data_IF_253823857528
#
_entry.id   IF_253823857528
#
_cell.length_a   1.000
_cell.length_b   1.000
_cell.length_c   1.000
_cell.angle_alpha   90.00
_cell.angle_beta   90.00
_cell.angle_gamma   90.00
#
_symmetry.space_group_name_H-M   'P 1'
#
loop_
_entity.id
_entity.type
_entity.pdbx_description
1 polymer ?
#
# COMPACT_ATOMS: atom_id res chain seq x y z
N UNK A 1 10.35 10.76 -31.25
CA UNK A 1 10.13 9.47 -31.13
C UNK A 1 10.75 9.43 -29.33
N UNK A 2 9.42 7.87 -29.28
CA UNK A 2 9.93 7.78 -27.99
C UNK A 2 10.66 6.52 -27.53
N UNK A 3 12.09 6.00 -28.15
CA UNK A 3 13.19 5.46 -27.91
C UNK A 3 13.69 6.13 -26.84
N UNK A 4 13.99 4.65 -25.42
CA UNK A 4 15.07 4.76 -24.56
C UNK A 4 16.02 5.26 -24.97
N UNK A 5 17.03 6.28 -24.41
CA UNK A 5 18.51 6.22 -25.12
C UNK A 5 19.18 6.65 -23.54
N UNK A 6 18.55 6.69 -22.65
CA UNK A 6 19.29 6.85 -21.40
C UNK A 6 18.55 6.06 -20.36
N UNK A 7 19.43 5.45 -19.52
CA UNK A 7 18.70 4.82 -17.92
C UNK A 7 19.40 5.00 -17.00
N UNK A 8 19.51 5.43 -16.10
CA UNK A 8 20.20 6.22 -15.04
C UNK A 8 19.83 5.60 -13.76
N UNK A 9 20.56 5.12 -12.80
CA UNK A 9 20.15 4.49 -11.29
C UNK A 9 20.99 5.52 -10.56
N UNK A 10 20.69 5.90 -9.34
CA UNK A 10 21.59 6.43 -8.21
C UNK A 10 20.47 5.89 -6.63
N UNK A 11 21.32 5.72 -5.22
CA UNK A 11 21.01 5.58 -4.07
C UNK A 11 20.31 7.01 -3.47
N UNK A 12 19.32 6.42 -3.04
CA UNK A 12 18.76 7.94 -2.51
C UNK A 12 18.48 7.29 -0.94
N UNK A 13 17.62 7.99 -0.13
CA UNK A 13 17.62 7.02 0.97
C UNK A 13 15.96 7.33 1.72
N UNK A 14 15.15 6.63 2.26
CA UNK A 14 13.84 6.22 2.48
C UNK A 14 13.78 6.92 3.52
N UNK A 15 12.56 7.03 3.85
CA UNK A 15 11.92 7.83 5.16
C UNK A 15 12.33 7.14 6.41
N UNK A 16 12.88 5.92 6.29
CA UNK A 16 13.62 5.29 7.43
C UNK A 16 15.29 5.85 7.74
N UNK A 17 15.73 6.49 6.41
CA UNK A 17 16.99 6.61 6.51
C UNK A 17 17.10 4.97 5.86
N UNK A 18 17.16 4.15 5.51
CA UNK A 18 17.38 3.57 4.37
C UNK A 18 18.18 3.30 3.06
N UNK A 19 18.96 2.74 2.45
CA UNK A 19 19.00 3.09 1.51
C UNK A 19 18.07 2.25 0.61
N UNK A 20 17.57 3.41 -0.67
CA UNK A 20 16.64 2.86 -1.79
C UNK A 20 16.96 3.32 -3.24
N UNK A 21 16.57 3.09 -4.27
CA UNK A 21 16.57 3.20 -5.92
C UNK A 21 16.02 4.28 -6.23
N UNK A 22 16.39 4.78 -6.88
CA UNK A 22 16.06 6.31 -7.81
C UNK A 22 16.59 5.99 -9.35
N UNK A 23 15.39 6.19 -10.15
CA UNK A 23 15.91 5.55 -11.79
C UNK A 23 15.27 6.88 -12.59
N UNK A 24 15.80 7.30 -13.68
CA UNK A 24 15.88 8.42 -14.52
C UNK A 24 15.77 7.39 -15.99
N UNK A 25 14.50 7.55 -16.50
CA UNK A 25 14.74 7.30 -17.99
C UNK A 25 15.00 8.75 -18.95
N UNK A 26 15.56 8.20 -19.99
CA UNK A 26 15.50 9.60 -20.73
C UNK A 26 14.75 9.37 -22.36
N UNK A 27 14.53 9.48 -23.35
CA UNK A 27 13.72 9.34 -24.49
C UNK A 27 14.28 9.85 -25.21
N UNK A 28 14.43 9.49 -26.68
CA UNK A 28 15.05 10.53 -27.90
C UNK A 28 14.43 11.99 -28.72
N UNK A 29 13.15 12.32 -27.73
CA UNK A 29 12.62 13.39 -27.97
C UNK A 29 13.42 14.49 -27.03
N UNK A 30 13.92 13.93 -25.54
CA UNK A 30 14.25 15.09 -24.50
C UNK A 30 13.32 14.32 -23.08
N UNK A 31 12.11 14.04 -23.13
CA UNK A 31 11.14 13.45 -22.27
C UNK A 31 12.24 12.39 -21.01
N UNK A 32 11.70 12.91 -19.98
CA UNK A 32 12.53 12.28 -18.56
C UNK A 32 11.42 11.91 -17.85
N UNK A 33 11.05 10.28 -17.15
CA UNK A 33 10.84 9.80 -16.08
C UNK A 33 11.58 9.27 -14.96
N UNK A 34 11.25 10.23 -13.99
CA UNK A 34 12.19 9.76 -12.62
C UNK A 34 11.04 9.32 -11.52
N UNK A 35 11.30 7.52 -11.05
CA UNK A 35 10.84 7.00 -9.99
C UNK A 35 11.77 6.66 -8.68
N UNK A 36 10.92 6.51 -8.02
CA UNK A 36 11.94 6.20 -6.28
C UNK A 36 11.04 4.78 -6.18
N UNK A 37 11.73 3.65 -5.40
CA UNK A 37 11.17 2.42 -5.68
C UNK A 37 11.15 2.23 -3.87
N UNK A 38 9.26 2.48 -3.13
CA UNK A 38 9.50 2.00 -1.39
C UNK A 38 9.98 0.77 -1.10
N UNK A 39 10.45 0.34 0.07
CA UNK A 39 10.75 -0.68 0.77
C UNK A 39 10.21 -1.06 1.85
N UNK A 40 9.55 -2.42 2.26
CA UNK A 40 8.88 -2.92 3.36
C UNK A 40 9.94 -2.92 4.54
N UNK A 41 9.44 -2.79 5.90
CA UNK A 41 9.57 -3.14 6.80
C UNK A 41 9.57 -4.56 7.22
N UNK A 42 8.09 -4.70 7.43
CA UNK A 42 8.02 -6.53 7.14
C UNK A 42 7.66 -6.98 5.77
N UNK A 43 7.63 -7.88 5.39
CA UNK A 43 7.64 -8.11 3.89
C UNK A 43 7.29 -10.05 4.07
N UNK A 44 6.12 -10.04 2.93
CA UNK A 44 5.39 -11.38 2.62
C UNK A 44 6.65 -11.92 2.43
N UNK A 45 6.73 -13.50 2.98
CA UNK A 45 7.23 -15.01 2.45
C UNK A 45 7.87 -15.11 0.86
N UNK A 46 6.21 -14.64 0.30
CA UNK A 46 6.04 -14.69 -1.28
C UNK A 46 6.21 -13.37 -2.10
N UNK A 47 6.88 -12.55 -1.50
CA UNK A 47 7.28 -11.54 -2.54
C UNK A 47 8.87 -11.19 -3.69
N UNK A 48 8.48 -10.60 -4.48
CA UNK A 48 9.28 -10.43 -5.36
C UNK A 48 10.48 -9.79 -4.66
N UNK A 49 12.19 -10.69 -4.80
CA UNK A 49 13.31 -10.11 -4.46
C UNK A 49 13.84 -8.43 -4.19
N UNK A 50 13.27 -7.84 -3.15
CA UNK A 50 14.52 -6.11 -2.76
C UNK A 50 15.91 -6.24 -2.83
N UNK A 51 16.90 -6.72 -3.71
CA UNK A 51 18.27 -7.08 -4.08
C UNK A 51 18.54 -5.98 -2.97
N UNK A 52 19.56 -6.65 -2.04
CA UNK A 52 20.67 -6.20 -1.19
C UNK A 52 22.00 -6.23 -1.20
N UNK A 53 22.75 -5.31 -1.20
CA UNK A 53 24.13 -5.59 -1.24
C UNK A 53 24.80 -6.74 -0.48
N UNK A 54 24.26 -6.15 0.95
CA UNK A 54 24.72 -7.52 1.96
C UNK A 54 25.90 -6.96 2.71
N UNK A 55 26.58 -6.25 2.61
CA UNK A 55 28.41 -5.55 2.60
C UNK A 55 27.80 -4.94 4.41
N UNK A 56 28.01 -5.27 5.43
CA UNK A 56 27.83 -4.76 6.76
C UNK A 56 28.46 -4.03 7.27
N UNK A 57 29.46 -3.36 6.28
CA UNK A 57 30.52 -2.15 6.41
C UNK A 57 29.68 -0.94 5.81
N UNK A 58 28.47 -1.17 5.01
CA UNK A 58 28.13 -0.26 4.35
C UNK A 58 26.56 -0.24 4.66
N UNK A 59 25.88 0.34 5.46
CA UNK A 59 24.34 0.53 5.52
C UNK A 59 24.12 -0.45 6.21
N UNK A 60 25.01 -1.15 7.20
CA UNK A 60 24.51 -2.14 7.79
C UNK A 60 24.05 -3.73 7.11
N UNK A 61 24.46 -3.72 5.81
CA UNK A 61 24.21 -4.92 4.98
C UNK A 61 22.59 -3.88 3.86
N UNK A 62 22.49 -2.90 4.38
CA UNK A 62 21.31 -2.50 3.56
C UNK A 62 21.33 -1.64 2.12
N UNK A 63 22.98 -1.51 1.71
CA UNK A 63 23.27 -1.04 0.19
C UNK A 63 22.26 -1.51 -0.49
N UNK A 64 22.25 -0.57 -1.92
CA UNK A 64 21.20 -1.15 -3.15
C UNK A 64 22.78 -0.86 -4.45
N UNK A 65 24.06 -1.05 -4.36
CA UNK A 65 24.49 -0.34 -5.48
C UNK A 65 24.37 -2.27 -6.47
N UNK A 66 24.34 -2.95 -6.15
CA UNK A 66 23.81 -4.19 -6.68
C UNK A 66 22.82 -4.18 -7.83
N UNK A 67 21.46 -3.79 -7.28
CA UNK A 67 20.32 -2.92 -8.42
C UNK A 67 21.00 -1.95 -9.26
N UNK A 68 21.47 -0.67 -8.49
CA UNK A 68 22.18 0.32 -9.23
C UNK A 68 22.88 -0.60 -10.47
N UNK A 69 23.68 -1.28 -10.04
CA UNK A 69 25.16 -2.03 -11.07
C UNK A 69 23.57 -2.27 -12.31
N UNK A 70 22.84 -3.36 -12.32
CA UNK A 70 21.87 -4.06 -12.74
C UNK A 70 21.21 -2.91 -13.58
N UNK A 71 20.95 -2.00 -13.16
CA UNK A 71 20.10 -0.99 -14.21
C UNK A 71 21.09 -0.15 -15.03
N UNK A 72 22.13 0.15 -14.26
CA UNK A 72 23.10 0.87 -15.43
C UNK A 72 23.51 0.24 -16.51
N UNK A 73 23.81 -1.33 -16.37
CA UNK A 73 24.55 -1.79 -17.81
C UNK A 73 23.02 -2.55 -17.65
N UNK A 74 22.83 -4.17 -17.33
CA UNK A 74 22.01 -5.08 -17.89
C UNK A 74 20.69 -4.70 -18.65
N UNK A 75 20.29 -4.09 -17.55
CA UNK A 75 18.92 -3.81 -17.86
C UNK A 75 18.77 -2.30 -19.06
N UNK A 76 20.12 -1.73 -19.17
CA UNK A 76 19.91 -0.13 -19.74
C UNK A 76 20.58 -1.04 -21.04
N UNK A 77 21.06 -2.16 -21.61
CA UNK A 77 21.68 -2.81 -22.79
C UNK A 77 20.10 -3.64 -23.02
N UNK A 78 19.49 -4.07 -22.30
CA UNK A 78 18.08 -4.61 -22.62
C UNK A 78 16.89 -3.63 -22.83
N UNK A 79 16.86 -2.89 -22.60
CA UNK A 79 15.89 -1.92 -22.90
C UNK A 79 16.08 -0.72 -23.65
N UNK A 80 17.45 -0.20 -24.20
CA UNK A 80 18.11 0.86 -25.11
C UNK A 80 17.31 0.70 -26.59
N UNK A 81 16.70 1.74 -26.68
CA UNK A 81 16.22 1.68 -28.35
C UNK A 81 14.76 1.23 -28.55
N UNK A 82 14.50 0.99 -27.09
CA UNK A 82 12.66 0.14 -27.15
C UNK A 82 11.99 1.58 -27.04
N UNK A 83 11.01 1.26 -27.46
CA UNK A 83 10.02 2.15 -27.72
C UNK A 83 8.79 2.61 -26.19
N UNK A 84 9.41 3.77 -25.54
CA UNK A 84 8.88 3.48 -24.26
C UNK A 84 7.40 3.55 -23.92
N UNK A 85 6.70 3.45 -24.94
CA UNK A 85 4.91 3.22 -24.93
C UNK A 85 4.78 2.30 -25.16
N UNK A 86 5.83 0.89 -25.19
CA UNK A 86 5.31 -0.53 -25.33
C UNK A 86 5.90 -0.82 -24.15
N UNK A 87 5.07 -0.42 -22.71
CA UNK A 87 5.07 -0.74 -21.86
C UNK A 87 5.53 -2.42 -21.16
N UNK A 88 4.61 -3.22 -21.84
CA UNK A 88 4.18 -4.49 -21.72
C UNK A 88 5.89 -5.06 -21.86
N UNK A 89 6.15 -5.04 -23.07
CA UNK A 89 7.47 -5.67 -23.89
C UNK A 89 9.04 -5.01 -22.91
N UNK A 90 8.64 -3.73 -22.55
CA UNK A 90 10.04 -3.28 -21.88
C UNK A 90 9.88 -4.22 -20.22
N UNK A 91 8.96 -4.08 -19.78
CA UNK A 91 8.94 -5.06 -18.45
C UNK A 91 8.72 -6.72 -18.43
N UNK A 92 8.09 -7.42 -19.42
CA UNK A 92 8.66 -8.54 -19.94
C UNK A 92 10.51 -8.54 -20.35
N UNK A 93 10.98 -7.84 -21.39
CA UNK A 93 12.15 -8.32 -21.50
C UNK A 93 13.13 -8.00 -19.88
N UNK A 94 12.73 -7.16 -19.46
CA UNK A 94 13.95 -7.27 -18.10
C UNK A 94 13.29 -8.36 -16.87
N UNK A 95 11.91 -9.11 -17.04
CA UNK A 95 11.58 -10.03 -16.34
C UNK A 95 12.37 -11.33 -17.29
N UNK A 96 12.42 -11.44 -18.14
CA UNK A 96 13.03 -12.28 -19.06
C UNK A 96 14.66 -12.74 -18.67
N UNK A 97 15.22 -10.93 -18.61
CA UNK A 97 16.58 -11.09 -18.15
C UNK A 97 17.11 -10.87 -17.02
N UNK A 98 16.01 -11.10 -15.79
CA UNK A 98 16.07 -11.52 -14.29
C UNK A 98 16.40 -13.17 -14.47
N UNK A 99 14.93 -13.52 -15.45
CA UNK A 99 14.94 -15.01 -15.52
C UNK A 99 14.46 -16.17 -14.30
N UNK A 100 14.29 -15.39 -12.74
CA UNK A 100 14.10 -16.28 -11.79
C UNK A 100 12.66 -15.82 -11.80
N UNK A 101 11.90 -16.80 -10.77
CA UNK A 101 10.43 -16.22 -10.21
C UNK A 101 10.11 -15.38 -9.41
N UNK A 102 11.19 -14.84 -8.56
CA UNK A 102 10.95 -14.06 -8.16
C UNK A 102 11.59 -12.88 -7.60
N UNK A 103 12.77 -12.27 -8.95
CA UNK A 103 13.21 -11.39 -9.52
C UNK A 103 14.53 -11.50 -8.41
N UNK A 104 15.18 -12.49 -8.31
CA UNK A 104 16.35 -12.50 -7.06
C UNK A 104 17.74 -12.20 -8.20
N UNK A 105 17.86 -12.38 -9.18
CA UNK A 105 19.01 -12.24 -10.06
C UNK A 105 19.36 -10.46 -9.98
N UNK A 106 18.11 -9.85 -10.42
CA UNK A 106 18.70 -8.40 -11.02
C UNK A 106 17.99 -6.97 -9.58
N UNK A 107 16.57 -7.96 -9.11
CA UNK A 107 16.12 -7.25 -8.09
C UNK A 107 14.65 -7.08 -8.56
N UNK A 108 13.87 -6.86 -7.87
CA UNK A 108 12.37 -6.45 -7.98
C UNK A 108 12.62 -5.01 -8.11
N UNK A 109 13.99 -4.26 -6.80
CA UNK A 109 13.83 -2.68 -6.82
C UNK A 109 14.33 -2.11 -8.08
N UNK A 110 15.26 -2.94 -8.73
CA UNK A 110 15.84 -2.42 -10.43
C UNK A 110 14.84 -2.14 -11.37
N UNK A 111 13.90 -3.34 -11.40
CA UNK A 111 13.11 -3.54 -12.64
C UNK A 111 12.01 -2.59 -12.61
N UNK A 112 11.23 -2.62 -10.97
CA UNK A 112 10.38 -1.51 -10.29
C UNK A 112 11.13 -0.27 -11.27
N UNK A 113 11.70 0.21 -10.63
CA UNK A 113 12.58 1.42 -10.86
C UNK A 113 12.67 1.89 -12.39
N UNK A 114 13.21 1.29 -13.25
CA UNK A 114 12.94 1.39 -14.93
C UNK A 114 11.59 0.92 -14.80
N UNK A 115 10.55 0.41 -14.50
CA UNK A 115 9.53 0.47 -15.51
C UNK A 115 8.61 1.66 -15.46
N UNK A 116 8.45 1.91 -14.27
CA UNK A 116 7.78 3.19 -13.56
C UNK A 116 8.45 4.61 -13.94
N UNK A 117 9.49 4.31 -14.11
CA UNK A 117 10.44 5.40 -14.81
C UNK A 117 10.46 5.75 -16.37
N UNK A 118 10.13 4.68 -16.95
CA UNK A 118 9.32 4.56 -18.35
C UNK A 118 8.00 4.89 -18.38
N UNK A 119 7.54 4.49 -17.87
CA UNK A 119 5.69 5.06 -17.69
C UNK A 119 5.90 6.36 -17.55
N UNK A 120 6.48 6.98 -16.93
CA UNK A 120 6.70 8.78 -16.29
C UNK A 120 7.35 9.00 -17.62
N UNK A 121 8.31 8.72 -18.33
CA UNK A 121 8.93 8.97 -19.17
C UNK A 121 7.76 9.16 -20.56
N UNK A 122 7.35 7.92 -21.28
CA UNK A 122 6.45 7.99 -21.72
C UNK A 122 5.11 8.98 -22.17
N UNK A 123 4.54 9.50 -20.23
CA UNK A 123 3.57 10.08 -20.11
C UNK A 123 3.58 11.77 -20.45
N UNK A 124 5.35 12.28 -20.05
CA UNK A 124 5.49 13.37 -20.86
C UNK A 124 5.74 13.33 -22.10
N UNK A 125 6.44 12.50 -22.68
CA UNK A 125 6.51 12.74 -24.35
C UNK A 125 4.81 12.76 -24.81
N UNK A 126 3.63 11.65 -23.65
CA UNK A 126 2.93 12.39 -24.97
C UNK A 126 1.74 13.35 -24.25
N UNK A 127 2.24 14.18 -23.23
CA UNK A 127 1.87 15.52 -22.62
C UNK A 127 0.81 14.90 -21.59
N UNK A 128 0.92 14.06 -21.09
CA UNK A 128 0.00 13.35 -20.04
C UNK A 128 0.36 13.28 -18.85
N UNK A 129 -0.54 13.44 -17.89
CA UNK A 129 -0.19 13.57 -16.47
C UNK A 129 -0.27 11.97 -16.49
N UNK A 130 0.51 11.87 -15.60
CA UNK A 130 0.80 9.95 -15.55
C UNK A 130 -0.53 8.78 -15.18
N UNK A 131 -1.65 9.07 -14.22
CA UNK A 131 -3.38 8.34 -14.11
C UNK A 131 -3.68 8.88 -15.25
N UNK A 132 -3.94 9.51 -16.19
CA UNK A 132 -4.50 9.86 -17.62
C UNK A 132 -3.68 9.04 -18.73
N UNK A 133 -2.36 8.99 -18.72
CA UNK A 133 -1.58 8.08 -19.54
C UNK A 133 -1.73 6.31 -19.42
N UNK A 134 -1.70 5.80 -17.79
CA UNK A 134 -1.83 4.35 -17.29
C UNK A 134 -3.37 4.12 -17.70
N UNK A 135 -4.14 4.91 -17.47
CA UNK A 135 -5.92 4.40 -17.00
C UNK A 135 -6.68 4.94 -17.83
N UNK A 136 -6.17 5.79 -19.03
CA UNK A 136 -6.75 6.33 -20.16
C UNK A 136 -7.75 7.29 -19.65
N UNK A 137 -9.07 7.39 -20.75
CA UNK A 137 -9.77 8.55 -20.89
C UNK A 137 -11.04 8.01 -19.46
N UNK A 138 -11.03 7.09 -19.25
CA UNK A 138 -12.19 6.81 -18.17
C UNK A 138 -11.02 7.29 -16.40
N UNK A 139 -10.10 7.25 -16.49
CA UNK A 139 -9.35 7.71 -15.29
C UNK A 139 -9.71 8.73 -14.62
N UNK A 140 -10.49 8.65 -13.36
CA UNK A 140 -11.38 10.00 -12.89
C UNK A 140 -11.69 9.38 -11.16
N UNK A 141 -11.70 8.27 -10.87
CA UNK A 141 -12.25 7.80 -9.88
C UNK A 141 -10.94 8.27 -8.79
N UNK A 142 -11.28 9.07 -7.23
CA UNK A 142 -10.48 9.40 -6.52
C UNK A 142 -10.98 8.49 -5.51
N UNK A 143 -9.84 7.71 -5.30
CA UNK A 143 -9.28 7.07 -4.04
C UNK A 143 -10.48 7.37 -2.64
N UNK A 144 -11.02 6.28 -1.75
CA UNK A 144 -11.31 6.88 -0.24
C UNK A 144 -9.84 6.58 -0.24
N UNK A 145 -9.43 7.31 0.80
CA UNK A 145 -8.24 7.20 1.55
C UNK A 145 -8.30 6.29 2.82
N UNK A 146 -7.77 5.56 3.34
CA UNK A 146 -7.73 4.79 4.73
C UNK A 146 -6.66 5.06 5.40
N UNK A 147 -6.54 6.18 6.37
CA UNK A 147 -5.82 6.41 7.40
C UNK A 147 -5.38 6.00 8.37
N UNK A 148 -4.20 5.62 8.55
CA UNK A 148 -3.73 4.80 9.66
C UNK A 148 -3.05 6.05 10.66
N UNK A 149 -3.73 6.00 11.62
CA UNK A 149 -3.35 7.59 12.61
C UNK A 149 -3.13 6.74 13.87
N UNK A 150 -3.28 5.48 14.21
CA UNK A 150 -2.66 3.99 15.37
C UNK A 150 -2.12 3.52 15.10
N UNK A 151 -0.74 2.91 15.29
CA UNK A 151 -0.08 2.29 14.86
C UNK A 151 0.44 1.20 16.65
N UNK A 152 1.06 0.21 16.08
CA UNK A 152 0.94 -1.08 17.09
C UNK A 152 2.06 -1.86 16.25
N UNK A 153 2.29 -3.24 16.49
CA UNK A 153 2.79 -4.75 15.71
C UNK A 153 4.37 -4.11 16.06
N UNK A 154 5.23 -4.29 14.39
CA UNK A 154 6.22 -4.04 14.07
C UNK A 154 6.46 -2.96 13.78
N UNK A 155 5.72 -1.93 13.69
CA UNK A 155 5.29 -0.41 13.11
C UNK A 155 5.56 0.21 14.85
N UNK A 156 5.63 -0.09 15.90
CA UNK A 156 5.24 0.62 17.14
C UNK A 156 5.80 -0.25 18.04
N UNK A 157 7.00 0.36 19.47
CA UNK A 157 7.54 -0.03 20.52
C UNK A 157 6.09 -0.14 21.38
N UNK A 158 5.11 -0.69 21.25
CA UNK A 158 4.02 -0.92 22.20
C UNK A 158 3.19 -1.99 22.86
N UNK A 159 2.46 -1.94 23.56
CA UNK A 159 1.86 -3.18 23.78
C UNK A 159 0.34 -4.06 22.76
N UNK A 160 0.29 -3.00 21.45
CA UNK A 160 -0.07 -3.30 20.66
C UNK A 160 -0.09 -4.45 19.70
N UNK A 161 -0.82 -5.45 19.24
CA UNK A 161 -0.54 -6.41 18.35
C UNK A 161 -0.36 -6.20 17.12
N UNK A 162 -1.88 -5.35 17.06
CA UNK A 162 -2.23 -5.29 15.78
C UNK A 162 -1.16 -4.37 15.38
N UNK A 163 -1.06 -3.93 13.72
CA UNK A 163 -0.55 -3.04 13.54
C UNK A 163 -0.74 -1.54 12.86
N UNK A 164 -1.97 -1.97 12.58
CA UNK A 164 -2.37 0.08 12.21
C UNK A 164 -4.02 -0.53 12.55
N UNK A 165 -4.26 0.74 13.19
CA UNK A 165 -6.16 1.48 13.04
C UNK A 165 -6.19 2.57 12.13
N UNK A 166 -6.95 2.96 10.93
CA UNK A 166 -7.33 3.47 10.23
C UNK A 166 -8.58 4.00 9.94
N UNK A 167 -8.80 5.07 10.10
CA UNK A 167 -9.96 6.27 9.57
C UNK A 167 -9.84 5.70 8.13
N UNK A 168 -11.59 6.11 7.65
CA UNK A 168 -12.13 5.91 6.50
C UNK A 168 -13.08 7.04 6.17
N UNK A 169 -12.84 8.16 5.74
CA UNK A 169 -14.00 9.12 5.63
C UNK A 169 -15.21 8.77 4.52
N UNK A 170 -15.67 8.11 4.59
CA UNK A 170 -16.89 7.40 4.01
C UNK A 170 -17.57 8.12 3.33
N UNK A 171 -18.25 9.39 4.34
CA UNK A 171 -19.36 10.39 4.20
C UNK A 171 -18.56 11.49 3.20
N UNK A 172 -17.64 11.47 3.39
CA UNK A 172 -16.81 13.05 2.43
C UNK A 172 -17.39 13.13 1.17
N UNK A 173 -17.93 14.46 1.09
CA UNK A 173 -18.08 14.71 -0.46
C UNK A 173 -17.37 14.74 -1.85
N UNK A 174 -16.19 14.71 -1.37
CA UNK A 174 -14.65 15.05 -2.10
C UNK A 174 -13.55 14.28 -1.23
N UNK A 175 -12.58 14.13 -2.26
CA UNK A 175 -11.44 13.89 -1.72
C UNK A 175 -10.70 14.74 -1.02
N UNK A 176 -10.60 16.30 -1.23
CA UNK A 176 -10.34 17.27 -0.22
C UNK A 176 -10.62 17.17 1.06
N UNK A 177 -12.23 16.98 1.01
CA UNK A 177 -12.98 16.82 2.37
C UNK A 177 -12.75 15.68 2.99
N UNK A 178 -12.38 14.66 2.27
CA UNK A 178 -11.99 13.27 2.99
C UNK A 178 -10.39 13.34 3.47
N UNK A 179 -9.58 13.86 3.00
CA UNK A 179 -8.40 14.71 3.86
C UNK A 179 -8.50 15.60 4.62
N UNK A 180 -9.38 16.85 5.14
CA UNK A 180 -9.57 17.39 5.63
C UNK A 180 -10.01 16.82 7.14
N UNK A 181 -11.03 15.83 6.98
CA UNK A 181 -11.77 15.64 7.84
C UNK A 181 -10.72 14.57 8.66
N UNK A 182 -9.71 14.00 7.86
CA UNK A 182 -8.71 12.73 8.41
C UNK A 182 -7.89 14.12 8.81
N UNK A 183 -7.40 15.00 8.62
CA UNK A 183 -6.51 15.82 10.00
C UNK A 183 -7.27 16.38 11.00
N UNK A 184 -8.98 16.97 10.63
CA UNK A 184 -9.02 17.18 11.99
C UNK A 184 -9.32 15.53 12.88
N UNK A 185 -9.87 14.60 12.89
CA UNK A 185 -9.41 13.68 13.36
C UNK A 185 -8.29 12.81 13.86
N UNK A 186 -7.55 13.35 13.18
CA UNK A 186 -5.95 12.98 13.65
C UNK A 186 -5.27 13.77 14.88
N UNK A 187 -5.82 15.28 14.62
CA UNK A 187 -5.44 16.53 15.94
C UNK A 187 -6.26 16.11 16.60
N UNK A 188 -7.53 15.67 16.78
CA UNK A 188 -8.33 15.56 17.89
C UNK A 188 -7.99 14.28 18.54
N UNK A 189 -7.39 13.16 18.16
CA UNK A 189 -7.05 11.96 18.58
C UNK A 189 -5.49 12.46 19.30
N UNK A 190 -4.80 13.31 18.47
CA UNK A 190 -3.66 13.78 19.73
C UNK A 190 -4.20 14.37 20.57
N UNK A 191 -4.81 15.03 20.87
CA UNK A 191 -5.41 15.49 21.75
C UNK A 191 -6.01 14.95 22.89
N UNK A 192 -6.54 13.85 22.96
CA UNK A 192 -7.14 12.94 23.53
C UNK A 192 -6.09 11.89 24.04
N UNK A 193 -5.12 11.65 23.43
CA UNK A 193 -4.40 10.88 23.84
C UNK A 193 -3.62 11.83 25.18
N UNK A 194 -3.23 12.53 24.38
CA UNK A 194 -2.34 13.93 25.51
C UNK A 194 -2.60 14.16 26.76
N UNK A 195 -4.26 14.22 26.64
CA UNK A 195 -4.89 14.17 28.36
C UNK A 195 -5.26 12.82 28.64
N UNK A 196 -5.06 12.13 28.31
CA UNK A 196 -5.35 10.70 28.78
C UNK A 196 -3.48 10.62 29.42
N UNK A 197 -2.73 11.26 29.16
CA UNK A 197 -1.16 10.89 29.58
C UNK A 197 -0.57 9.84 28.55
N UNK A 198 -0.71 9.58 27.48
CA UNK A 198 -0.07 8.52 26.78
C UNK A 198 0.76 9.17 25.14
N UNK A 199 1.69 8.82 25.27
CA UNK A 199 2.83 9.14 23.69
C UNK A 199 1.86 9.83 23.12
N UNK A 200 2.20 10.90 22.23
CA UNK A 200 2.02 10.89 21.00
C UNK A 200 3.11 11.07 19.87
N UNK A 201 3.96 10.92 19.62
CA UNK A 201 5.31 10.42 18.71
C UNK A 201 4.91 9.82 17.66
N UNK A 202 5.04 9.90 16.57
CA UNK A 202 4.54 9.32 15.47
C UNK A 202 5.41 8.02 15.31
N UNK A 203 5.25 6.95 14.52
CA UNK A 203 5.52 6.22 14.11
C UNK A 203 6.03 5.85 12.64
N UNK A 204 6.59 5.16 11.70
CA UNK A 204 6.82 4.65 10.67
C UNK A 204 5.75 5.53 9.49
N UNK A 205 4.90 5.69 10.08
CA UNK A 205 3.34 5.59 8.64
C UNK A 205 3.13 6.79 9.12
N UNK A 206 3.21 7.58 10.36
CA UNK A 206 3.10 9.03 10.62
C UNK A 206 1.76 8.74 11.67
N UNK A 207 1.22 7.79 12.21
CA UNK A 207 0.21 7.34 13.23
C UNK A 207 1.03 7.59 14.65
N UNK A 208 0.28 7.70 15.45
CA UNK A 208 0.64 7.63 16.90
C UNK A 208 0.98 6.37 17.48
N UNK A 209 1.66 6.41 18.26
CA UNK A 209 2.16 4.68 18.50
C UNK A 209 2.20 4.81 20.09
N UNK A 210 0.68 4.99 20.78
CA UNK A 210 0.90 4.91 22.51
C UNK A 210 0.60 3.59 23.21
N UNK A 211 1.07 3.56 24.34
CA UNK A 211 1.10 2.56 24.65
C UNK A 211 -0.44 2.16 25.67
N UNK A 212 -0.78 1.77 24.21
CA UNK A 212 -2.71 1.38 25.08
C UNK A 212 -2.60 -0.50 25.18
N UNK A 213 -3.60 -0.71 26.11
CA UNK A 213 -3.30 -2.61 26.52
C UNK A 213 -4.09 -3.21 25.56
N UNK A 214 -5.07 -3.15 24.25
CA UNK A 214 -5.63 -3.43 23.75
C UNK A 214 -6.00 -3.01 22.15
N UNK A 215 -6.28 -3.73 21.04
CA UNK A 215 -6.76 -3.19 19.82
C UNK A 215 -8.39 -2.89 20.29
N UNK A 216 -8.84 -2.88 21.30
CA UNK A 216 -10.17 -3.14 21.66
C UNK A 216 -9.67 -1.55 22.26
N UNK A 217 -8.87 -1.14 22.84
CA UNK A 217 -8.48 0.41 23.06
C UNK A 217 -8.17 1.67 22.44
N UNK A 218 -6.96 0.78 21.44
CA UNK A 218 -7.17 1.38 20.44
C UNK A 218 -8.55 2.04 19.30
N UNK A 219 -9.00 0.86 19.15
CA UNK A 219 -10.77 1.33 18.22
C UNK A 219 -11.60 2.24 19.08
N UNK A 220 -11.32 2.08 20.98
CA UNK A 220 -11.97 2.98 21.42
C UNK A 220 -11.47 4.71 21.25
N UNK A 221 -10.26 4.70 21.12
CA UNK A 221 -9.70 6.12 21.13
C UNK A 221 -9.93 6.63 19.82
N UNK A 222 -10.13 5.64 18.50
CA UNK A 222 -10.25 6.27 17.50
C UNK A 222 -11.60 6.66 16.93
N UNK A 223 -12.59 5.60 17.90
CA UNK A 223 -14.16 6.14 17.82
C UNK A 223 -14.42 7.51 18.52
N UNK A 224 -13.76 7.85 19.87
CA UNK A 224 -14.05 8.72 20.42
C UNK A 224 -13.34 9.74 19.90
N UNK A 225 -12.22 9.96 18.91
CA UNK A 225 -12.09 10.72 18.46
C UNK A 225 -12.87 11.32 17.23
N UNK A 226 -13.42 10.32 16.23
CA UNK A 226 -13.92 11.17 15.24
C UNK A 226 -15.22 11.50 15.72
N UNK A 227 -15.94 11.32 16.83
CA UNK A 227 -17.12 11.90 17.77
C UNK A 227 -16.88 13.37 18.20
N UNK A 228 -15.37 13.05 18.38
CA UNK A 228 -15.19 14.62 19.48
C UNK A 228 -14.29 15.59 18.39
N UNK A 229 -14.30 15.05 17.08
CA UNK A 229 -14.00 15.91 15.68
C UNK A 229 -15.62 16.30 15.10
N UNK A 230 -16.33 15.92 15.75
CA UNK A 230 -17.89 16.71 14.90
C UNK A 230 -18.29 15.49 13.98
N UNK A 231 -17.76 14.42 13.76
CA UNK A 231 -18.04 13.63 13.01
C UNK A 231 -19.10 11.77 13.36
N UNK A 232 -19.73 11.54 12.70
CA UNK A 232 -20.55 10.37 12.97
C UNK A 232 -20.07 9.10 12.81
N UNK A 233 -19.26 8.03 14.05
CA UNK A 233 -19.29 7.04 13.18
C UNK A 233 -20.04 6.06 12.80
N UNK A 234 -19.14 5.16 11.99
CA UNK A 234 -20.28 4.22 11.12
C UNK A 234 -20.93 4.80 9.86
N UNK A 235 -21.12 6.17 9.78
CA UNK A 235 -21.99 7.08 9.18
C UNK A 235 -20.73 7.97 7.74
N UNK A 236 -20.08 8.85 9.18
CA UNK A 236 -19.49 9.80 7.98
C UNK A 236 -18.26 9.50 7.92
N UNK A 237 -17.61 8.71 9.14
CA UNK A 237 -16.08 7.42 9.28
C UNK A 237 -16.46 6.34 9.62
N UNK A 238 -15.58 5.29 8.89
CA UNK A 238 -15.53 4.12 9.61
C UNK A 238 -13.90 3.96 9.76
N UNK A 239 -13.87 2.86 10.22
CA UNK A 239 -12.92 1.83 11.09
C UNK A 239 -12.26 0.79 9.81
N UNK A 240 -10.75 1.01 10.17
CA UNK A 240 -10.20 -0.12 9.33
C UNK A 240 -8.84 -0.82 9.87
N UNK A 241 -8.85 -1.78 9.99
CA UNK A 241 -7.78 -2.39 10.49
C UNK A 241 -6.91 -2.80 9.98
N UNK A 242 -5.35 -3.32 10.09
CA UNK A 242 -4.25 -4.11 9.56
C UNK A 242 -3.69 -4.95 10.96
N UNK A 243 -3.91 -6.17 10.93
CA UNK A 243 -3.29 -7.22 12.32
C UNK A 243 -2.12 -7.15 11.67
N UNK A 244 -1.88 -7.56 10.40
CA UNK A 244 -0.33 -8.15 10.16
C UNK A 244 -0.09 -9.35 10.87
N UNK A 245 -1.21 -10.50 10.55
CA UNK A 245 -1.39 -11.18 11.65
C UNK A 245 -0.68 -12.72 11.44
N UNK A 246 0.32 -12.60 10.59
CA UNK A 246 1.63 -13.47 10.06
C UNK A 246 2.90 -13.46 11.29
N UNK A 247 3.00 -11.99 11.49
CA UNK A 247 3.84 -11.85 12.74
C UNK A 247 3.63 -12.56 13.87
N UNK A 248 2.38 -12.44 14.34
CA UNK A 248 1.86 -13.11 16.01
C UNK A 248 1.74 -14.97 15.53
N UNK A 249 1.62 -15.13 14.19
CA UNK A 249 0.74 -16.69 14.13
C UNK A 249 2.34 -17.76 14.42
N UNK A 250 2.25 -18.36 15.91
CA UNK A 250 3.33 -19.29 16.31
C UNK A 250 2.95 -20.70 16.52
N UNK A 251 3.24 -21.38 15.37
CA UNK A 251 2.96 -23.40 15.85
C UNK A 251 1.89 -23.49 15.62
N UNK A 252 0.99 -23.04 15.26
CA UNK A 252 -0.49 -23.21 14.65
C UNK A 252 -1.77 -21.90 15.33
N UNK A 253 -0.86 -21.39 16.21
CA UNK A 253 -1.82 -20.39 16.95
C UNK A 253 -1.73 -19.07 17.09
N UNK A 254 -2.18 -18.31 17.11
CA UNK A 254 -2.27 -16.98 16.93
C UNK A 254 -1.69 -16.07 18.30
N UNK A 255 -0.75 -15.54 18.61
CA UNK A 255 -0.16 -15.58 19.73
C UNK A 255 0.38 -14.09 20.32
N UNK A 256 -0.76 -13.50 20.90
CA UNK A 256 -0.73 -12.10 21.49
C UNK A 256 0.30 -12.06 22.98
N UNK A 257 1.24 -11.59 22.59
CA UNK A 257 2.58 -11.14 23.24
C UNK A 257 1.93 -9.57 24.71
N UNK A 258 1.16 -8.41 23.93
CA UNK A 258 1.01 -7.41 24.53
C UNK A 258 -0.38 -7.66 25.42
N UNK A 259 -1.30 -8.75 24.55
CA UNK A 259 -2.33 -8.84 25.66
C UNK A 259 -2.14 -10.01 26.48
N UNK A 260 -1.21 -10.85 26.11
CA UNK A 260 -0.85 -12.52 26.79
C UNK A 260 -1.77 -13.46 26.67
N UNK A 261 -2.37 -12.74 25.21
CA UNK A 261 -3.36 -14.18 25.23
C UNK A 261 -3.03 -15.32 23.63
N UNK A 262 -3.41 -16.38 23.76
CA UNK A 262 -3.19 -17.35 22.71
C UNK A 262 -4.48 -17.65 22.02
N UNK A 263 -4.85 -17.77 21.01
CA UNK A 263 -5.75 -18.48 20.12
C UNK A 263 -5.82 -19.09 19.07
N UNK A 264 -6.76 -20.11 19.06
CA UNK A 264 -6.90 -20.87 17.78
C UNK A 264 -6.89 -20.22 16.58
N UNK A 265 -7.22 -21.17 15.56
CA UNK A 265 -7.60 -20.51 13.95
C UNK A 265 -8.85 -19.84 14.22
N UNK A 266 -10.06 -20.74 14.64
CA UNK A 266 -11.07 -20.68 14.92
C UNK A 266 -11.20 -19.34 15.76
N UNK A 267 -10.47 -19.25 16.80
CA UNK A 267 -10.77 -17.63 18.05
C UNK A 267 -10.67 -16.96 17.43
N UNK A 268 -9.71 -16.98 16.51
CA UNK A 268 -9.22 -15.37 16.23
C UNK A 268 -10.28 -15.17 15.28
N UNK A 269 -10.89 -16.21 14.22
CA UNK A 269 -11.92 -15.64 13.30
C UNK A 269 -12.95 -15.17 14.26
N UNK A 270 -13.15 -15.95 15.23
CA UNK A 270 -14.26 -15.10 15.78
C UNK A 270 -14.35 -14.39 17.10
N UNK A 271 -12.87 -13.86 17.20
CA UNK A 271 -12.07 -12.53 17.63
C UNK A 271 -12.41 -11.51 16.56
N UNK A 272 -12.18 -11.43 15.57
CA UNK A 272 -12.23 -10.47 14.46
C UNK A 272 -13.69 -9.80 14.23
N UNK A 273 -14.69 -11.49 13.94
CA UNK A 273 -16.11 -11.08 13.90
C UNK A 273 -16.40 -10.25 15.12
N UNK A 274 -16.24 -10.54 15.92
CA UNK A 274 -16.42 -9.86 17.18
C UNK A 274 -16.33 -8.20 17.63
N UNK A 275 -14.89 -7.72 17.01
CA UNK A 275 -14.98 -6.31 16.76
C UNK A 275 -15.11 -5.69 15.78
N UNK A 276 -15.41 -6.74 14.42
CA UNK A 276 -16.83 -6.05 13.37
C UNK A 276 -17.70 -5.73 13.61
N UNK A 277 -18.04 -6.49 14.79
CA UNK A 277 -19.50 -6.56 15.41
C UNK A 277 -19.88 -4.88 16.79
N UNK A 278 -18.76 -4.82 17.53
CA UNK A 278 -18.30 -3.67 18.31
C UNK A 278 -18.41 -2.70 17.71
N UNK A 279 -17.18 -2.67 16.65
CA UNK A 279 -16.90 -1.55 16.25
C UNK A 279 -17.50 -1.33 14.73
N UNK A 280 -17.03 0.28 14.53
CA UNK A 280 -17.64 0.73 12.86
C UNK A 280 -16.57 0.48 11.96
N UNK A 281 -15.81 -1.07 12.21
CA UNK A 281 -14.97 -1.83 11.32
C UNK A 281 -15.85 -1.95 10.02
N UNK A 282 -14.83 -1.31 8.49
CA UNK A 282 -15.61 -1.88 7.63
C UNK A 282 -14.65 -2.51 6.67
N UNK A 283 -13.01 -2.98 6.90
CA UNK A 283 -12.17 -3.12 6.40
C UNK A 283 -10.81 -3.92 7.19
N UNK A 284 -10.81 -5.00 7.44
CA UNK A 284 -9.62 -6.00 8.19
C UNK A 284 -8.95 -6.62 6.87
N UNK A 285 -7.56 -6.00 7.42
CA UNK A 285 -6.31 -6.55 6.46
C UNK A 285 -5.31 -7.52 7.16
N UNK A 286 -5.00 -8.30 6.50
CA UNK A 286 -4.56 -9.87 7.18
C UNK A 286 -4.56 -9.73 8.32
N UNK A 287 -6.29 -10.27 8.50
CA UNK A 287 -6.73 -10.72 9.73
C UNK A 287 -6.37 -12.16 10.28
N UNK A 288 -5.67 -13.28 9.00
CA UNK A 288 -5.11 -14.20 9.08
C UNK A 288 -3.76 -14.35 8.79
N UNK A 289 -2.85 -15.47 9.21
CA UNK A 289 -1.40 -16.01 8.72
C UNK A 289 -1.52 -15.83 7.32
N UNK A 290 -0.59 -15.34 6.42
CA UNK A 290 -0.71 -15.58 5.17
C UNK A 290 -0.73 -16.82 4.04
N UNK A 291 -0.32 -17.96 4.91
CA UNK A 291 -0.10 -19.22 4.71
C UNK A 291 -1.80 -20.19 5.47
N UNK A 292 -1.96 -19.36 6.35
CA UNK A 292 -3.17 -20.05 7.12
C UNK A 292 -4.57 -19.79 6.32
N UNK A 293 -4.65 -20.49 5.11
CA UNK A 293 -6.13 -20.29 4.29
C UNK A 293 -6.87 -21.19 4.87
N UNK A 294 -7.04 -22.21 5.56
CA UNK A 294 -8.10 -22.40 6.37
C UNK A 294 -9.02 -21.14 7.37
N UNK A 295 -7.90 -20.71 8.11
CA UNK A 295 -8.73 -19.40 8.81
C UNK A 295 -9.10 -18.65 7.85
N UNK A 296 -8.40 -18.00 6.67
CA UNK A 296 -8.47 -17.01 5.81
C UNK A 296 -10.61 -17.31 5.51
N UNK A 297 -10.23 -19.19 4.63
CA UNK A 297 -12.02 -19.19 5.10
C UNK A 297 -12.80 -19.28 5.81
N UNK A 298 -12.01 -19.52 6.94
CA UNK A 298 -13.60 -19.26 7.67
C UNK A 298 -14.25 -17.85 8.89
N UNK A 299 -12.76 -16.96 8.71
CA UNK A 299 -13.14 -15.61 8.72
C UNK A 299 -13.89 -14.89 7.18
N UNK A 300 -13.65 -15.28 5.92
CA UNK A 300 -14.26 -14.78 4.93
C UNK A 300 -15.74 -15.37 5.30
N UNK A 301 -16.34 -16.83 5.46
CA UNK A 301 -17.64 -17.28 5.38
C UNK A 301 -18.60 -16.13 6.59
N UNK A 302 -17.33 -15.93 7.89
CA UNK A 302 -18.06 -15.55 9.05
C UNK A 302 -18.49 -13.78 8.93
N UNK A 303 -17.70 -13.12 7.95
CA UNK A 303 -17.70 -11.80 8.07
C UNK A 303 -17.81 -11.11 7.02
N UNK A 304 -17.54 -11.85 5.89
CA UNK A 304 -16.99 -11.17 4.11
C UNK A 304 -18.23 -10.64 3.97
N UNK A 305 -19.10 -10.55 4.02
CA UNK A 305 -20.57 -10.32 3.52
C UNK A 305 -20.82 -8.57 4.04
N UNK A 306 -20.33 -8.37 5.24
CA UNK A 306 -20.58 -7.50 6.15
C UNK A 306 -19.19 -6.62 6.38
N UNK A 307 -18.05 -7.30 5.95
CA UNK A 307 -16.99 -6.33 6.03
C UNK A 307 -16.07 -6.44 4.86
N UNK A 308 -14.90 -5.50 4.09
CA UNK A 308 -13.97 -6.20 3.28
C UNK A 308 -12.93 -6.65 4.09
N UNK A 309 -12.49 -7.90 3.68
CA UNK A 309 -11.20 -8.26 4.14
C UNK A 309 -9.98 -8.72 2.66
N UNK A 310 -9.04 -7.80 2.98
CA UNK A 310 -7.55 -7.39 2.47
C UNK A 310 -6.72 -8.32 2.35
N UNK A 311 -6.12 -9.14 1.62
CA UNK A 311 -5.42 -9.62 1.38
C UNK A 311 -3.66 -9.40 1.38
N UNK A 312 -2.87 -8.55 1.84
CA UNK A 312 -1.71 -8.02 1.60
C UNK A 312 -0.44 -9.39 1.83
N UNK A 313 -0.41 -9.29 2.83
CA UNK A 313 0.73 -10.84 2.75
C UNK A 313 -0.10 -12.16 2.13
N UNK A 314 -1.02 -12.36 2.09
CA UNK A 314 -1.71 -13.41 1.55
C UNK A 314 -1.62 -13.63 0.39
N UNK A 315 -1.96 -12.39 -0.83
CA UNK A 315 -1.87 -12.14 -2.16
C UNK A 315 -0.40 -11.39 -2.87
N UNK A 316 0.43 -10.73 -1.65
CA UNK A 316 1.80 -10.57 -2.22
C UNK A 316 1.65 -9.85 -3.84
N UNK A 317 0.78 -8.84 -4.22
CA UNK A 317 0.14 -8.35 -5.58
C UNK A 317 0.64 -9.45 -6.69
N UNK A 318 0.27 -10.79 -5.98
CA UNK A 318 0.28 -11.85 -7.38
C UNK A 318 -0.42 -12.37 -7.67
N UNK A 319 -0.93 -12.88 -8.98
CA UNK A 319 -2.16 -12.96 -9.66
C UNK A 319 -1.67 -14.61 -9.46
N UNK A 320 -1.06 -15.37 -8.86
CA UNK A 320 -1.27 -17.17 -8.73
C UNK A 320 -1.84 -17.14 -7.73
N UNK A 321 -1.49 -16.20 -6.54
CA UNK A 321 -1.95 -16.27 -5.30
C UNK A 321 -3.25 -15.85 -5.21
N UNK A 322 -3.56 -14.78 -5.62
CA UNK A 322 -4.86 -14.01 -5.96
C UNK A 322 -5.84 -14.84 -6.47
N UNK A 323 -5.31 -15.59 -7.63
CA UNK A 323 -6.67 -16.69 -8.69
C UNK A 323 -6.53 -17.89 -7.57
N UNK A 324 -5.73 -18.12 -6.40
CA UNK A 324 -6.11 -19.15 -5.55
C UNK A 324 -7.26 -18.81 -4.95
N UNK A 325 -7.16 -17.57 -4.12
CA UNK A 325 -7.96 -17.33 -3.18
C UNK A 325 -9.41 -16.48 -3.85
N UNK A 326 -9.40 -16.27 -5.40
CA UNK A 326 -10.95 -16.41 -6.24
C UNK A 326 -11.22 -17.60 -6.49
N UNK A 327 -10.80 -18.55 -6.45
CA UNK A 327 -11.40 -19.86 -6.74
C UNK A 327 -11.82 -20.41 -5.79
N UNK A 328 -11.13 -20.09 -4.18
CA UNK A 328 -11.92 -20.87 -3.20
C UNK A 328 -12.64 -20.05 -2.59
N UNK A 329 -12.99 -19.16 -2.69
CA UNK A 329 -13.98 -17.58 -2.34
C UNK A 329 -13.21 -17.31 -1.21
N UNK A 330 -11.77 -16.63 -0.78
CA UNK A 330 -11.39 -16.42 0.13
C UNK A 330 -11.23 -15.10 0.09
N UNK A 331 -11.03 -14.45 1.17
CA UNK A 331 -11.13 -12.62 1.10
C UNK A 331 -12.34 -11.82 0.08
N UNK A 332 -12.00 -10.86 -0.36
CA UNK A 332 -12.86 -10.08 -1.35
C UNK A 332 -12.21 -8.73 -1.66
N UNK A 333 -10.75 -8.56 -1.45
CA UNK A 333 -9.76 -7.53 -1.84
C UNK A 333 -8.94 -7.57 -1.38
N UNK A 334 -7.59 -7.21 -2.81
CA UNK A 334 -6.31 -7.22 -2.46
C UNK A 334 -5.70 -6.09 -2.32
N UNK A 335 -4.93 -5.90 -1.30
CA UNK A 335 -3.45 -5.10 -1.32
C UNK A 335 -2.59 -4.93 -2.35
N UNK A 336 -1.88 -3.67 -3.12
CA UNK A 336 -1.60 -3.97 -4.37
C UNK A 336 -0.50 -2.48 -3.81
N UNK A 337 0.89 -3.50 -3.90
CA UNK A 337 2.17 -3.07 -3.55
C UNK A 337 2.42 -2.98 -4.95
N UNK A 338 3.49 -2.07 -5.48
CA UNK A 338 3.69 -2.35 -6.89
C UNK A 338 5.34 -2.78 -6.47
N UNK A 339 5.94 -2.50 -5.26
CA UNK A 339 7.51 -3.39 -5.30
C UNK A 339 7.40 -5.13 -4.90
N UNK A 340 6.00 -5.38 -4.17
CA UNK A 340 6.06 -6.68 -3.78
C UNK A 340 5.96 -7.63 -5.36
N UNK A 341 5.67 -7.05 -6.34
CA UNK A 341 5.80 -7.97 -7.54
C UNK A 341 6.69 -7.51 -8.62
N UNK A 342 6.78 -5.71 -8.47
CA UNK A 342 8.11 -5.35 -9.61
C UNK A 342 7.93 -5.02 -10.88
N UNK A 343 7.15 -4.34 -11.70
CA UNK A 343 6.95 -4.18 -12.53
C UNK A 343 5.10 -3.65 -12.25
N UNK A 344 4.87 -2.76 -13.13
CA UNK A 344 3.77 -1.45 -13.62
C UNK A 344 3.13 -2.52 -14.31
N UNK A 345 3.36 -3.60 -15.22
CA UNK A 345 2.34 -4.39 -16.04
C UNK A 345 2.00 -5.33 -14.90
N UNK A 346 2.55 -6.38 -14.80
CA UNK A 346 2.36 -7.49 -13.57
C UNK A 346 1.46 -6.43 -12.35
N UNK A 347 1.99 -5.06 -11.73
CA UNK A 347 0.71 -4.30 -11.20
C UNK A 347 -0.66 -4.21 -11.63
N UNK A 348 -1.00 -3.48 -12.42
CA UNK A 348 -2.06 -3.88 -13.19
C UNK A 348 -2.60 -4.80 -13.71
N UNK A 349 -1.97 -6.00 -14.06
CA UNK A 349 -2.56 -7.49 -14.26
C UNK A 349 -3.48 -7.77 -12.61
N UNK A 350 -2.99 -7.59 -11.77
CA UNK A 350 -3.11 -8.43 -10.29
C UNK A 350 -4.26 -7.01 -10.18
N UNK A 351 -4.52 -6.29 -10.40
CA UNK A 351 -5.97 -4.94 -10.23
C UNK A 351 -6.78 -5.36 -11.54
N UNK A 352 -6.29 -5.40 -12.50
CA UNK A 352 -7.49 -6.25 -13.62
C UNK A 352 -8.48 -7.31 -12.88
N UNK A 353 -7.48 -8.60 -12.69
CA UNK A 353 -7.76 -9.75 -12.03
C UNK A 353 -8.91 -9.46 -10.74
N UNK A 354 -8.07 -9.01 -10.22
CA UNK A 354 -9.39 -8.50 -8.49
C UNK A 354 -10.62 -7.91 -9.10
N UNK A 355 -10.73 -7.05 -9.92
CA UNK A 355 -11.76 -5.90 -10.29
C UNK A 355 -12.63 -7.19 -11.15
N UNK A 356 -12.17 -8.07 -11.94
CA UNK A 356 -12.95 -9.03 -13.12
C UNK A 356 -13.50 -10.20 -12.24
N UNK A 357 -13.14 -10.81 -11.31
CA UNK A 357 -13.47 -11.20 -9.61
C UNK A 357 -14.69 -10.65 -9.45
N UNK A 358 -14.73 -9.57 -9.41
CA UNK A 358 -15.37 -8.75 -8.07
C UNK A 358 -14.76 -8.60 -7.05
N UNK A 359 -13.31 -8.65 -6.77
CA UNK A 359 -13.14 -8.39 -5.72
C UNK A 359 -12.27 -6.60 -5.73
N UNK A 360 -12.29 -5.93 -4.55
CA UNK A 360 -11.68 -4.85 -4.74
C UNK A 360 -10.39 -4.50 -4.46
N UNK A 361 -9.37 -3.27 -4.84
CA UNK A 361 -8.13 -2.93 -4.76
C UNK A 361 -7.66 -2.32 -3.56
N UNK A 362 -6.93 -1.94 -2.96
CA UNK A 362 -6.57 -1.04 -2.30
C UNK A 362 -5.12 -0.58 -3.22
N UNK A 363 -4.83 -0.04 -3.58
CA UNK A 363 -3.20 0.66 -3.25
C UNK A 363 -3.09 1.25 -2.26
N UNK A 364 -1.79 0.55 -2.17
CA UNK A 364 -0.91 0.85 -1.26
C UNK A 364 0.95 1.29 -1.51
N UNK A 365 0.97 2.14 -0.11
CA UNK A 365 2.64 2.60 0.49
C UNK A 365 3.07 1.55 0.85
N UNK A 366 4.29 1.68 1.21
CA UNK A 366 5.09 0.66 2.01
C UNK A 366 5.67 1.44 3.27
N UNK A 367 6.34 0.98 4.18
CA UNK A 367 6.65 1.45 5.57
C UNK A 367 7.70 2.27 5.13
N UNK A 368 8.73 1.90 4.14
CA UNK A 368 10.11 2.41 3.42
C UNK A 368 9.25 3.48 2.41
N UNK A 369 8.83 4.92 2.85
CA UNK A 369 8.65 5.68 1.42
C UNK A 369 9.92 6.93 0.93
N UNK A 370 9.17 7.55 -0.08
CA UNK A 370 9.95 8.68 -0.57
C UNK A 370 9.04 9.75 -0.69
N UNK A 371 9.30 10.81 -1.36
CA UNK A 371 8.44 12.28 -1.93
C UNK A 371 7.81 11.74 -2.92
N UNK A 372 8.20 10.26 -3.44
CA UNK A 372 7.47 9.88 -5.00
C UNK A 372 5.77 9.61 -4.90
N UNK A 373 5.46 9.91 -6.10
CA UNK A 373 3.87 10.36 -5.56
C UNK A 373 3.10 9.46 -6.51
N UNK A 374 4.00 8.10 -7.37
CA UNK A 374 3.20 7.26 -8.30
C UNK A 374 1.63 6.46 -7.34
N UNK A 375 1.86 6.36 -6.56
CA UNK A 375 0.80 5.47 -6.21
C UNK A 375 -0.21 5.96 -5.88
N UNK A 376 -0.52 7.26 -6.12
CA UNK A 376 -1.29 8.05 -6.22
C UNK A 376 -1.89 8.37 -7.53
N UNK A 377 -0.99 8.69 -8.93
CA UNK A 377 -1.69 8.73 -9.94
C UNK A 377 -2.12 7.00 -10.49
N UNK A 378 -1.28 6.00 -9.95
CA UNK A 378 -1.90 4.86 -10.14
C UNK A 378 -3.10 4.43 -9.13
N UNK A 379 -3.56 4.68 -8.55
CA UNK A 379 -4.93 4.59 -7.79
C UNK A 379 -5.91 5.43 -8.52
N UNK A 380 -5.62 6.57 -9.28
CA UNK A 380 -6.60 6.86 -9.96
C UNK A 380 -6.73 6.52 -11.55
N UNK A 381 -5.15 5.87 -12.27
CA UNK A 381 -5.67 5.02 -13.07
C UNK A 381 -6.19 3.95 -13.38
N UNK A 382 -6.32 2.92 -12.14
CA UNK A 382 -6.73 2.05 -12.12
C UNK A 382 -8.10 2.12 -11.54
N UNK A 383 -8.62 2.97 -11.60
CA UNK A 383 -10.26 3.93 -10.89
C UNK A 383 -9.96 2.36 -9.84
N UNK A 384 -9.39 2.05 -8.88
CA UNK A 384 -9.54 0.45 -7.90
C UNK A 384 -9.93 1.60 -6.55
N UNK A 385 -10.61 3.19 -6.39
CA UNK A 385 -11.63 3.24 -5.21
C UNK A 385 -11.02 3.60 -3.87
N UNK A 386 -9.95 3.06 -3.51
CA UNK A 386 -9.28 2.85 -2.38
C UNK A 386 -7.69 2.99 -2.60
N UNK A 387 -7.12 3.53 -0.98
CA UNK A 387 -5.58 4.16 -1.29
C UNK A 387 -5.19 3.77 0.49
N UNK A 388 -4.03 3.22 0.33
CA UNK A 388 -3.49 2.99 1.91
C UNK A 388 -2.19 3.89 1.46
N UNK A 389 -2.01 4.83 2.59
CA UNK A 389 -1.17 5.80 1.84
C UNK A 389 -0.33 6.11 3.19
N UNK A 390 -0.59 5.99 4.70
CA UNK A 390 -0.43 6.10 5.47
C UNK A 390 -0.87 7.23 6.64
N UNK A 391 -0.67 7.98 8.00
CA UNK A 391 -1.31 9.11 8.15
C UNK A 391 -1.13 10.40 7.50
N UNK A 392 -2.02 11.52 8.71
CA UNK A 392 -1.57 13.14 8.05
C UNK A 392 -0.37 13.61 8.55
N UNK A 393 0.48 12.57 8.85
CA UNK A 393 1.94 13.20 9.19
C UNK A 393 2.96 12.84 8.25
N UNK A 394 4.16 13.21 7.97
CA UNK A 394 5.73 12.83 7.49
C UNK A 394 5.24 13.07 6.07
N UNK A 395 6.36 13.74 5.33
CA UNK A 395 6.09 14.37 3.69
C UNK A 395 6.34 13.09 2.61
N UNK A 396 6.71 12.60 3.39
CA UNK A 396 6.20 11.02 2.13
C UNK A 396 5.28 10.17 2.16
N UNK A 397 4.37 10.36 3.33
CA UNK A 397 2.62 10.15 3.24
C UNK A 397 2.20 11.09 2.74
N UNK A 398 2.31 12.81 3.02
CA UNK A 398 1.62 13.94 2.39
C UNK A 398 1.92 13.55 1.28
N UNK A 399 2.53 13.63 0.46
CA UNK A 399 3.32 13.61 -0.99
C UNK A 399 1.66 13.01 -2.10
N UNK A 400 1.45 11.69 -1.27
CA UNK A 400 0.50 11.02 -2.37
C UNK A 400 -0.46 12.05 -1.92
N UNK A 401 -1.40 12.03 -0.97
CA UNK A 401 -2.46 12.60 -0.20
C UNK A 401 -2.52 14.10 -1.25
N UNK A 402 -1.17 15.19 -1.09
CA UNK A 402 -1.53 16.32 -2.00
C UNK A 402 -1.29 16.33 -4.04
N UNK A 403 -0.80 15.00 -4.09
CA UNK A 403 -0.82 14.42 -5.54
C UNK A 403 -2.11 13.93 -5.92
N UNK A 404 -3.15 13.70 -4.82
CA UNK A 404 -4.33 13.43 -5.22
C UNK A 404 -5.50 14.58 -5.21
N UNK A 405 -5.39 15.23 -4.32
CA UNK A 405 -5.79 16.78 -4.08
C UNK A 405 -5.58 17.52 -5.57
N UNK A 406 -4.23 17.31 -6.24
CA UNK A 406 -3.61 18.14 -7.66
C UNK A 406 -4.56 17.60 -9.00
N UNK A 407 -4.89 16.11 -8.62
CA UNK A 407 -5.32 15.34 -9.94
C UNK A 407 -7.13 15.38 -9.34
N UNK A 408 -7.30 15.64 -8.39
CA UNK A 408 -8.79 16.42 -8.31
C UNK A 408 -8.88 18.06 -8.76
N UNK A 409 -8.62 18.45 -8.58
CA UNK A 409 -8.58 19.94 -8.93
C UNK A 409 -8.05 19.74 -10.35
N UNK A 410 -7.48 19.06 -11.11
CA UNK A 410 -7.08 19.01 -12.40
C UNK A 410 -8.90 18.21 -13.13
N UNK A 411 -9.17 17.30 -12.58
CA UNK A 411 -10.52 16.60 -13.16
C UNK A 411 -11.29 17.72 -12.98
N UNK A 412 -11.44 18.47 -12.06
CA UNK A 412 -12.34 19.86 -11.78
C UNK A 412 -14.08 18.53 -11.57
N UNK A 413 -14.94 19.38 -12.50
CA UNK A 413 -16.50 18.77 -12.46
C UNK A 413 -16.29 17.01 -13.03
N UNK A 414 -15.17 16.77 -13.52
CA UNK A 414 -15.45 15.37 -14.12
C UNK A 414 -14.84 14.30 -13.04
N UNK A 415 -14.15 14.75 -11.66
CA UNK A 415 -13.70 14.04 -10.63
C UNK A 415 -14.98 13.42 -9.95
N UNK A 416 -14.80 12.19 -9.41
CA UNK A 416 -15.72 11.17 -9.27
C UNK A 416 -14.90 10.69 -7.50
N UNK A 417 -15.10 11.25 -6.54
CA UNK A 417 -14.76 10.57 -5.43
C UNK A 417 -15.51 9.00 -4.91
N UNK A 418 -14.84 7.78 -4.73
CA UNK A 418 -15.47 6.46 -4.41
C UNK A 418 -15.91 6.98 -3.39
N UNK A 419 -15.61 7.14 -1.85
CA UNK A 419 -16.54 7.63 -0.71
C UNK A 419 -17.07 6.00 -0.29
N UNK A 420 -17.96 5.59 0.14
CA UNK A 420 -18.55 4.52 0.78
C UNK A 420 -18.36 4.00 -0.33
N UNK A 421 -18.95 3.82 -1.80
CA UNK A 421 -19.32 2.77 -2.79
C UNK A 421 -17.64 2.47 -3.14
N UNK A 422 -16.77 2.64 -2.54
CA UNK A 422 -15.14 1.78 -2.93
C UNK A 422 -15.47 0.41 -2.16
N UNK A 423 -16.33 0.71 -0.72
CA UNK A 423 -16.19 -0.77 -0.09
C UNK A 423 -17.11 -1.86 -0.56
N UNK A 424 -16.61 -2.91 -0.51
CA UNK A 424 -17.66 -4.33 -1.10
C UNK A 424 -18.67 -4.22 -0.42
N UNK A 425 -18.57 -4.33 1.23
CA UNK A 425 -19.75 -4.54 1.93
C UNK A 425 -20.37 -3.66 3.35
N UNK A 426 -20.34 -2.42 2.21
CA UNK A 426 -21.45 -1.63 3.38
C UNK A 426 -22.39 -0.58 1.97
#
# INVERSE_FOLDING_TARGET
MTAIVDVTAREILDSRGNPTIEVDVILEDGSMGRAAVPSGASTGAHEAVELRDGDKKRYGGKGVLKAIEAVNRDIFDAVSGLDAEDQIKIDEAMIALDGTPNKSKLGANAILGVSLAVAKAAAESASLPLYRYVGGATARVLPLPMMNIVNGGVHADNPIDFQEFMILPVGAPSLREAVRWGAEVFHTLKSALKKAGHNTNVGDEGGFAPNLPSAEAALDFCVKAIESAGFRPGADVVLGMDCAATEFFKNGAYVYEGEGKTRSIEEQAKYLAKLAGDFPIASIEDGMSEDDWEGWKIVTELIGKKCQLVGDDLFVTNVTRLSKGIKEGIANSILVKVNQIGSLTETLAAVDMAHRAGYTAVMSHRSGETEDSTIADLAVATNCGQIKTGSLARSDRLAKYNQLIRIEEELGSQARFAGRGALKAL
#
